data_IF_097093080867
#
_entry.id   IF_097093080867
#
_cell.length_a   1.000
_cell.length_b   1.000
_cell.length_c   1.000
_cell.angle_alpha   90.00
_cell.angle_beta   90.00
_cell.angle_gamma   90.00
#
_symmetry.space_group_name_H-M   'P 1'
#
loop_
_entity.id
_entity.type
_entity.pdbx_description
1 polymer ?
#
# COMPACT_ATOMS: atom_id res chain seq x y z
N UNK A 1 -1.21 29.77 4.09
CA UNK A 1 -1.62 29.65 2.97
C UNK A 1 -3.13 28.28 2.52
N UNK A 2 -4.58 28.46 2.58
CA UNK A 2 -5.40 27.65 2.80
C UNK A 2 -5.55 26.90 1.09
N UNK A 3 -5.44 25.75 1.66
CA UNK A 3 -5.07 25.34 0.36
C UNK A 3 -6.85 24.99 -0.40
N UNK A 4 -7.03 25.58 -1.67
CA UNK A 4 -8.24 25.86 -2.09
C UNK A 4 -8.90 24.73 -2.96
N UNK A 5 -7.95 23.67 -3.30
CA UNK A 5 -8.58 22.28 -3.73
C UNK A 5 -9.12 21.55 -2.54
N UNK A 6 -10.23 21.15 -2.56
CA UNK A 6 -10.47 20.12 -1.45
C UNK A 6 -9.77 18.90 -1.70
N UNK A 7 -9.41 18.16 -0.70
CA UNK A 7 -8.40 16.93 -0.53
C UNK A 7 -9.04 16.02 -1.27
N UNK A 8 -8.15 14.83 -1.67
CA UNK A 8 -8.78 13.78 -2.32
C UNK A 8 -9.49 12.89 -0.83
N UNK A 9 -10.78 12.49 -1.31
CA UNK A 9 -11.51 11.99 -0.73
C UNK A 9 -11.60 10.36 -0.22
N UNK A 10 -10.32 9.77 -0.48
CA UNK A 10 -10.34 8.16 -0.79
C UNK A 10 -11.47 7.58 0.15
N UNK A 11 -11.74 7.70 1.31
CA UNK A 11 -12.25 7.26 2.16
C UNK A 11 -14.20 6.58 1.29
N UNK A 12 -14.50 7.71 0.86
CA UNK A 12 -16.04 7.95 -0.25
C UNK A 12 -15.10 7.53 -1.61
N UNK A 13 -13.99 7.69 -1.97
CA UNK A 13 -13.53 7.40 -3.83
C UNK A 13 -13.52 5.77 -3.43
N UNK A 14 -13.28 5.39 -2.77
CA UNK A 14 -12.54 3.68 -2.74
C UNK A 14 -12.81 3.09 -1.67
N UNK A 15 -12.87 3.25 -0.23
CA UNK A 15 -13.75 2.88 0.88
C UNK A 15 -14.74 1.50 0.71
N UNK A 16 -15.98 1.70 0.01
CA UNK A 16 -16.50 1.14 -0.34
C UNK A 16 -16.51 -0.19 -1.12
N UNK A 17 -15.17 -0.15 -2.13
CA UNK A 17 -14.67 -1.15 -3.00
C UNK A 17 -13.50 -1.67 -1.70
N UNK A 18 -13.32 -1.38 -0.81
CA UNK A 18 -12.55 -2.43 -0.29
C UNK A 18 -13.30 -2.97 0.92
N UNK A 19 -14.20 -2.40 1.16
CA UNK A 19 -14.93 -3.05 2.49
C UNK A 19 -16.14 -4.07 1.22
N UNK A 20 -15.99 -4.23 0.38
CA UNK A 20 -17.01 -5.16 -0.28
C UNK A 20 -16.78 -6.34 -0.35
N UNK A 21 -18.21 -7.13 0.71
CA UNK A 21 -17.89 -9.06 1.02
C UNK A 21 -17.78 -9.72 -0.05
N UNK A 22 -18.65 -9.18 -1.24
CA UNK A 22 -18.64 -9.93 -2.67
C UNK A 22 -18.44 -9.47 -3.39
N UNK A 23 -17.91 -10.28 -4.40
CA UNK A 23 -17.12 -9.90 -5.97
C UNK A 23 -15.84 -10.19 -6.28
N UNK A 24 -15.52 -9.47 -6.91
CA UNK A 24 -13.99 -9.85 -7.16
C UNK A 24 -12.95 -8.98 -6.37
N UNK A 25 -11.97 -9.71 -5.94
CA UNK A 25 -11.03 -9.20 -4.81
C UNK A 25 -10.01 -7.98 -5.39
N UNK A 26 -10.47 -6.82 -4.14
CA UNK A 26 -9.62 -5.76 -4.44
C UNK A 26 -8.55 -6.11 -4.27
N UNK A 27 -7.43 -5.67 -4.98
CA UNK A 27 -5.93 -5.12 -5.00
C UNK A 27 -5.83 -3.78 -5.10
N UNK A 28 -4.88 -3.23 -4.55
CA UNK A 28 -4.07 -2.07 -4.31
C UNK A 28 -2.89 -1.80 -4.73
N UNK A 29 -2.45 -1.22 -5.39
CA UNK A 29 -0.81 -1.31 -5.93
C UNK A 29 -0.53 0.00 -5.49
N UNK A 30 0.38 0.21 -4.47
CA UNK A 30 1.12 1.10 -4.20
C UNK A 30 2.41 1.73 -4.70
N UNK A 31 2.84 2.39 -5.89
CA UNK A 31 3.39 2.21 -6.17
C UNK A 31 4.56 3.89 -5.84
N UNK A 32 5.77 3.77 -5.65
CA UNK A 32 6.33 4.86 -4.65
C UNK A 32 7.77 4.96 -5.53
N UNK A 33 8.42 5.69 -5.73
CA UNK A 33 10.38 5.97 -5.85
C UNK A 33 10.94 5.64 -4.72
N UNK A 34 11.69 4.18 -5.17
CA UNK A 34 13.01 3.94 -4.44
C UNK A 34 13.98 5.50 -3.66
N UNK A 35 13.84 6.60 -4.88
CA UNK A 35 15.23 7.80 -3.93
C UNK A 35 14.10 8.38 -3.32
N UNK A 36 13.02 9.03 -3.28
CA UNK A 36 12.21 10.07 -1.98
C UNK A 36 10.82 8.83 -1.74
N UNK A 37 10.79 7.52 -1.17
CA UNK A 37 10.12 6.61 -0.62
C UNK A 37 9.23 7.39 0.31
N UNK A 38 9.70 8.00 1.22
CA UNK A 38 9.25 8.57 2.53
C UNK A 38 7.91 9.57 2.15
N UNK A 39 8.67 10.58 1.20
CA UNK A 39 8.16 11.67 0.10
C UNK A 39 6.59 11.66 -0.69
N UNK A 40 6.97 9.93 -0.84
CA UNK A 40 5.30 9.93 -1.90
C UNK A 40 4.77 8.64 -1.64
N UNK A 41 5.42 8.31 -0.59
CA UNK A 41 4.94 7.21 0.24
C UNK A 41 3.12 7.51 0.42
N UNK A 42 1.97 6.96 0.01
CA UNK A 42 0.63 7.15 0.36
C UNK A 42 0.12 6.65 1.83
N UNK A 43 0.86 7.31 2.64
CA UNK A 43 0.12 6.93 4.03
C UNK A 43 -1.17 6.79 4.37
N UNK A 44 -1.81 8.04 3.73
CA UNK A 44 -3.43 8.15 4.14
C UNK A 44 -3.88 6.82 3.49
N UNK A 45 -3.54 6.17 2.38
CA UNK A 45 -4.27 4.85 1.49
C UNK A 45 -3.76 4.06 1.76
N UNK A 46 -2.36 3.75 2.24
CA UNK A 46 -1.95 2.75 2.97
C UNK A 46 -2.97 2.66 4.55
N UNK A 47 -2.92 3.13 5.47
CA UNK A 47 -3.73 3.07 6.60
C UNK A 47 -5.27 2.58 6.09
N UNK A 48 -5.50 3.30 5.60
CA UNK A 48 -7.15 3.09 4.81
C UNK A 48 -7.59 1.41 4.57
N UNK A 49 -6.59 0.80 3.27
CA UNK A 49 -6.41 -0.46 3.22
C UNK A 49 -6.16 -1.44 4.24
N UNK A 50 -4.89 -0.81 5.16
CA UNK A 50 -4.58 -1.88 6.59
C UNK A 50 -5.73 -2.03 7.19
N UNK A 51 -6.64 -0.85 7.82
CA UNK A 51 -7.76 -0.45 8.11
C UNK A 51 -8.66 -1.76 7.28
N UNK A 52 -9.22 -1.48 6.22
CA UNK A 52 -9.88 -2.60 5.88
C UNK A 52 -9.81 -4.16 5.68
N UNK A 53 -8.38 -4.54 5.38
CA UNK A 53 -8.06 -5.43 6.04
C UNK A 53 -8.24 -5.98 7.14
N UNK A 54 -7.77 -5.29 8.42
CA UNK A 54 -8.00 -6.16 9.23
C UNK A 54 -9.99 -6.36 9.98
N UNK A 55 -10.46 -5.19 9.39
CA UNK A 55 -12.00 -5.52 9.43
C UNK A 55 -12.35 -6.43 8.69
N UNK A 56 -12.40 -7.23 7.75
CA UNK A 56 -12.67 -8.13 6.93
C UNK A 56 -12.09 -9.06 7.27
N UNK A 57 -10.56 -9.39 8.17
CA UNK A 57 -10.25 -10.58 9.01
C UNK A 57 -11.20 -10.71 10.07
N UNK A 58 -11.29 -9.88 10.68
CA UNK A 58 -12.43 -9.44 12.10
C UNK A 58 -13.89 -10.30 12.13
N UNK A 59 -14.47 -9.53 10.37
CA UNK A 59 -15.48 -10.03 10.34
C UNK A 59 -15.50 -11.77 9.36
N UNK A 60 -14.91 -12.11 8.99
CA UNK A 60 -14.23 -13.53 9.00
C UNK A 60 -14.60 -14.71 10.06
N UNK A 61 -13.56 -14.09 11.06
CA UNK A 61 -13.83 -14.67 12.59
C UNK A 61 -15.13 -14.91 12.79
N UNK A 62 -16.58 -13.81 12.46
CA UNK A 62 -18.02 -13.91 12.72
C UNK A 62 -18.35 -14.97 12.00
N UNK A 63 -17.54 -15.75 11.14
CA UNK A 63 -18.58 -16.47 9.89
C UNK A 63 -18.87 -15.29 8.83
N UNK A 64 -18.46 -13.96 8.35
CA UNK A 64 -19.22 -13.72 7.82
C UNK A 64 -18.31 -13.85 6.30
N UNK A 65 -18.18 -14.11 4.58
CA UNK A 65 -17.78 -14.27 3.27
C UNK A 65 -16.78 -12.32 3.90
N UNK A 66 -15.59 -13.10 4.21
CA UNK A 66 -14.64 -11.33 4.03
C UNK A 66 -13.92 -11.46 2.91
N UNK A 67 -14.02 -10.54 1.68
CA UNK A 67 -13.16 -10.26 0.54
C UNK A 67 -11.97 -9.81 0.90
N UNK A 68 -11.37 -10.21 1.86
CA UNK A 68 -10.00 -9.09 1.94
C UNK A 68 -9.14 -8.56 1.28
N UNK A 69 -8.53 -7.66 1.05
CA UNK A 69 -8.42 -6.76 -0.28
C UNK A 69 -6.75 -7.06 0.15
N UNK A 70 -6.07 -6.93 -1.43
CA UNK A 70 -4.57 -7.52 -1.20
C UNK A 70 -3.81 -5.73 -1.04
N UNK A 71 -3.06 -5.62 -0.46
CA UNK A 71 -1.99 -4.23 -0.69
C UNK A 71 -0.61 -5.09 -1.19
N UNK A 72 -0.58 -4.61 -2.65
CA UNK A 72 0.85 -4.90 -3.13
C UNK A 72 1.80 -3.20 -3.45
N UNK A 73 2.67 -3.79 -2.98
CA UNK A 73 4.13 -2.56 -3.24
C UNK A 73 4.39 -2.75 -4.26
N UNK A 74 4.68 -1.64 -5.15
CA UNK A 74 6.12 -1.80 -6.26
C UNK A 74 6.89 -0.32 -6.20
N UNK A 75 8.29 -0.71 -5.90
CA UNK A 75 8.93 0.17 -5.90
C UNK A 75 10.08 0.29 -6.87
N UNK A 76 9.73 1.48 -7.55
CA UNK A 76 10.61 2.05 -9.25
C UNK A 76 11.94 2.71 -8.53
N UNK A 77 12.68 2.74 -9.55
CA UNK A 77 13.59 3.29 -9.90
C UNK A 77 15.03 2.67 -9.04
N UNK A 78 14.97 1.85 -8.71
CA UNK A 78 15.54 0.80 -7.69
C UNK A 78 17.26 0.73 -8.31
N UNK A 79 17.34 1.17 -9.43
CA UNK A 79 19.06 1.41 -10.50
C UNK A 79 19.52 2.57 -9.99
N UNK A 80 18.72 3.50 -9.49
CA UNK A 80 19.11 4.88 -8.87
C UNK A 80 20.58 4.46 -7.55
N UNK A 81 20.06 3.15 -7.04
CA UNK A 81 20.45 3.25 -5.93
C UNK A 81 21.85 2.61 -5.49
N UNK A 82 22.55 2.65 -4.55
CA UNK A 82 24.11 2.38 -4.84
C UNK A 82 23.74 0.22 -4.76
N UNK A 83 25.00 0.30 -5.95
CA UNK A 83 24.82 -1.14 -6.41
C UNK A 83 25.06 -2.01 -5.63
N UNK A 84 25.97 -1.72 -4.53
CA UNK A 84 26.10 -2.48 -2.89
C UNK A 84 25.49 -2.49 -1.85
N UNK A 85 24.14 -2.09 -2.66
CA UNK A 85 22.60 -3.02 -1.68
C UNK A 85 21.76 -4.04 -2.16
N UNK A 86 22.08 -4.81 -1.34
CA UNK A 86 21.33 -6.34 -1.57
C UNK A 86 19.67 -6.11 -2.00
N UNK A 87 19.31 -6.69 -3.27
CA UNK A 87 18.04 -7.23 -3.45
C UNK A 87 17.35 -7.22 -2.18
N UNK A 88 18.11 -8.09 -1.16
CA UNK A 88 16.98 -8.48 0.23
C UNK A 88 17.34 -7.43 1.30
N UNK A 89 18.00 -6.37 1.28
CA UNK A 89 18.28 -5.54 1.91
C UNK A 89 17.37 -4.78 1.76
N UNK A 90 17.34 -3.84 0.67
CA UNK A 90 16.33 -3.18 0.12
C UNK A 90 14.81 -3.46 0.39
N UNK A 91 14.25 -4.63 0.34
CA UNK A 91 12.99 -5.20 0.29
C UNK A 91 12.35 -5.04 1.84
N UNK A 92 13.58 -5.59 3.22
CA UNK A 92 13.46 -5.35 4.45
C UNK A 92 13.14 -4.04 4.83
N UNK A 93 14.06 -3.12 4.42
CA UNK A 93 14.00 -1.90 4.57
C UNK A 93 12.65 -1.07 4.50
N UNK A 94 12.23 -1.35 2.80
CA UNK A 94 11.12 -1.17 2.44
C UNK A 94 10.18 -1.82 2.87
N UNK A 95 9.92 -2.92 3.65
CA UNK A 95 9.02 -3.20 4.44
C UNK A 95 8.91 -3.05 5.56
N UNK A 96 9.97 -2.01 6.05
CA UNK A 96 9.93 -1.33 7.47
C UNK A 96 9.50 0.21 7.29
N UNK A 97 10.00 0.63 6.35
CA UNK A 97 9.13 2.00 6.08
C UNK A 97 7.78 1.82 6.04
N UNK A 98 7.52 1.05 5.14
CA UNK A 98 5.74 0.92 4.59
C UNK A 98 5.15 0.43 6.06
N UNK A 99 5.64 -0.32 6.43
CA UNK A 99 4.52 -0.74 8.36
C UNK A 99 4.79 0.66 9.50
N UNK A 100 6.47 1.67 9.38
CA UNK A 100 5.90 3.08 9.87
C UNK A 100 4.99 3.90 8.95
N UNK A 101 4.71 3.71 7.73
CA UNK A 101 3.87 4.58 7.02
C UNK A 101 2.63 4.32 6.82
N UNK A 102 2.13 2.90 7.65
CA UNK A 102 0.80 2.57 8.25
C UNK A 102 0.25 1.15 7.10
N UNK A 103 1.08 0.99 6.22
CA UNK A 103 0.80 -0.38 5.97
C UNK A 103 1.12 -1.57 6.46
N UNK A 104 0.19 -2.44 7.38
CA UNK A 104 1.26 -3.27 8.67
C UNK A 104 0.80 -4.66 7.45
N UNK A 105 0.09 -4.97 6.89
CA UNK A 105 -0.43 -5.63 6.11
C UNK A 105 0.11 -5.77 4.17
N UNK A 106 1.25 -5.88 4.18
CA UNK A 106 1.33 -6.21 3.03
C UNK A 106 1.50 -7.66 2.00
N UNK A 107 0.28 -7.74 0.97
CA UNK A 107 0.57 -9.24 0.38
C UNK A 107 2.13 -9.60 -0.05
N UNK A 108 2.98 -8.48 -0.75
CA UNK A 108 3.71 -8.52 -1.69
C UNK A 108 4.82 -7.59 -1.97
N UNK A 109 5.79 -7.69 -2.31
CA UNK A 109 6.75 -6.39 -2.87
C UNK A 109 7.57 -6.78 -3.86
N UNK A 110 7.20 -5.53 -5.06
CA UNK A 110 7.48 -5.76 -6.49
C UNK A 110 9.21 -4.69 -6.56
N UNK A 111 10.60 -4.95 -6.86
CA UNK A 111 10.97 -4.28 -7.23
C UNK A 111 11.39 -4.18 -8.79
N UNK A 112 11.28 -2.94 -9.16
CA UNK A 112 11.13 -2.44 -10.80
C UNK A 112 12.70 -1.21 -10.81
N UNK A 113 13.08 -1.49 -11.82
CA UNK A 113 14.05 -0.45 -12.42
C UNK A 113 13.60 0.80 -13.61
N UNK A 114 13.74 1.61 -13.56
CA UNK A 114 12.82 2.97 -14.80
C UNK A 114 13.45 1.80 -15.71
N UNK A 115 11.96 2.56 -16.63
CA UNK A 115 11.43 2.42 -17.68
C UNK A 115 12.55 3.37 -18.67
N UNK A 116 13.25 3.15 -19.65
CA UNK A 116 13.71 3.97 -20.40
C UNK A 116 13.02 4.07 -21.62
#
# INVERSE_FOLDING_TARGET
MENLLPNFDFDYKIGRKLSSSSGTRSTVLMVVDASNFDGFFPKRVAKLVSTSIDESYASWKQGKFGNVPRAIHVVTMTDLLPSSLSPTRLEHWVRQEAREGGANKLTSIYLSVSIA
#
